data_IF_192125948220
#
_entry.id   IF_192125948220
#
_cell.length_a   1.000
_cell.length_b   1.000
_cell.length_c   1.000
_cell.angle_alpha   90.00
_cell.angle_beta   90.00
_cell.angle_gamma   90.00
#
_symmetry.space_group_name_H-M   'P 1'
#
loop_
_entity.id
_entity.type
_entity.pdbx_description
1 polymer ?
#
# COMPACT_ATOMS: atom_id res chain seq x y z
N UNK A 1 -41.75 64.04 19.31
CA UNK A 1 -40.30 63.83 18.40
C UNK A 1 -40.72 63.33 17.69
N UNK A 2 -40.47 64.16 16.21
CA UNK A 2 -39.91 63.38 15.27
C UNK A 2 -40.03 62.08 14.09
N UNK A 3 -41.29 62.66 13.47
CA UNK A 3 -42.21 61.84 12.10
C UNK A 3 -41.01 61.41 11.31
N UNK A 4 -41.09 60.19 10.68
CA UNK A 4 -40.79 60.43 9.12
C UNK A 4 -41.56 58.77 8.71
N UNK A 5 -42.45 58.93 8.17
CA UNK A 5 -43.16 57.93 6.85
C UNK A 5 -42.79 58.08 5.68
N UNK A 6 -41.87 57.60 4.94
CA UNK A 6 -41.83 57.75 3.56
C UNK A 6 -42.32 56.73 2.53
N UNK A 7 -43.26 57.24 1.89
CA UNK A 7 -44.00 56.44 1.02
C UNK A 7 -43.30 56.14 -0.50
N UNK A 8 -42.73 55.43 -1.28
CA UNK A 8 -42.26 55.73 -2.66
C UNK A 8 -43.32 55.07 -3.67
N UNK A 9 -43.84 56.34 -4.52
CA UNK A 9 -44.71 56.40 -5.39
C UNK A 9 -43.85 55.29 -6.71
N UNK A 10 -44.93 54.50 -7.27
CA UNK A 10 -44.66 53.70 -8.44
C UNK A 10 -44.67 54.75 -9.76
N UNK A 11 -43.72 54.69 -10.47
CA UNK A 11 -43.19 55.18 -11.96
C UNK A 11 -42.82 54.29 -12.57
N UNK A 12 -44.09 53.87 -13.70
CA UNK A 12 -43.81 53.34 -14.85
C UNK A 12 -43.26 53.45 -15.64
N UNK A 13 -42.13 52.97 -16.15
CA UNK A 13 -41.50 53.44 -17.37
C UNK A 13 -41.65 52.00 -18.20
N UNK A 14 -42.03 52.88 -19.32
CA UNK A 14 -42.20 51.46 -20.80
C UNK A 14 -41.24 51.02 -21.07
N UNK A 15 -41.05 49.76 -21.51
CA UNK A 15 -40.16 48.97 -22.10
C UNK A 15 -39.27 49.47 -23.32
N UNK A 16 -37.56 49.16 -23.45
CA UNK A 16 -36.79 49.11 -24.95
C UNK A 16 -36.42 47.68 -25.01
N UNK A 17 -37.54 47.08 -25.71
CA UNK A 17 -36.65 45.50 -25.96
C UNK A 17 -35.63 45.79 -26.59
N UNK A 18 -34.70 44.99 -27.06
CA UNK A 18 -33.31 44.74 -27.82
C UNK A 18 -32.77 44.31 -26.92
N UNK A 19 -32.14 43.10 -26.32
CA UNK A 19 -31.66 41.90 -25.56
C UNK A 19 -31.40 41.48 -27.15
N UNK A 20 -30.69 40.99 -28.02
CA UNK A 20 -30.43 39.70 -28.85
C UNK A 20 -30.44 38.25 -28.37
N UNK A 21 -31.04 37.71 -29.06
CA UNK A 21 -30.95 35.95 -28.36
C UNK A 21 -29.86 35.27 -28.59
N UNK A 22 -28.75 35.76 -27.83
CA UNK A 22 -27.44 34.99 -28.51
C UNK A 22 -27.65 33.52 -27.45
N UNK A 23 -28.16 32.36 -28.09
CA UNK A 23 -27.73 31.29 -27.04
C UNK A 23 -26.44 31.34 -26.53
N UNK A 24 -26.41 30.70 -25.07
CA UNK A 24 -24.87 30.55 -24.62
C UNK A 24 -24.22 29.31 -24.94
N UNK A 25 -23.01 29.64 -25.68
CA UNK A 25 -21.97 29.14 -26.35
C UNK A 25 -21.21 27.98 -24.97
N UNK A 26 -21.77 26.90 -24.90
CA UNK A 26 -21.34 26.02 -23.89
C UNK A 26 -19.40 25.92 -24.06
N UNK A 27 -19.24 26.74 -23.07
CA UNK A 27 -17.63 27.00 -22.78
C UNK A 27 -17.01 25.59 -22.81
N UNK A 28 -16.41 24.59 -23.89
CA UNK A 28 -16.32 23.43 -23.83
C UNK A 28 -15.11 23.68 -22.25
N UNK A 29 -15.20 23.53 -21.97
CA UNK A 29 -14.27 23.21 -20.61
C UNK A 29 -13.73 21.78 -20.78
N UNK A 30 -12.40 22.08 -21.20
CA UNK A 30 -11.35 20.30 -21.30
C UNK A 30 -11.75 19.62 -19.97
N UNK A 31 -12.31 18.24 -20.03
CA UNK A 31 -12.33 17.40 -19.17
C UNK A 31 -11.18 17.33 -18.30
N UNK A 32 -11.45 17.03 -16.88
CA UNK A 32 -10.31 17.43 -16.04
C UNK A 32 -9.45 16.17 -16.34
N UNK A 33 -8.11 16.39 -16.63
CA UNK A 33 -7.27 15.56 -16.80
C UNK A 33 -6.67 14.97 -16.04
N UNK A 34 -7.12 13.46 -16.18
CA UNK A 34 -7.20 12.10 -14.86
C UNK A 34 -5.58 11.54 -15.03
N UNK A 35 -5.22 11.24 -13.85
CA UNK A 35 -3.57 11.30 -13.88
C UNK A 35 -3.80 9.69 -13.69
N UNK A 36 -4.44 8.84 -12.83
CA UNK A 36 -4.77 7.59 -12.91
C UNK A 36 -5.31 6.84 -14.20
N UNK A 37 -4.99 5.89 -14.94
CA UNK A 37 -5.87 5.48 -15.80
C UNK A 37 -7.77 4.90 -15.27
N UNK A 38 -7.32 4.82 -14.07
CA UNK A 38 -8.62 4.20 -13.62
C UNK A 38 -10.07 5.55 -13.62
N UNK A 39 -8.67 6.58 -13.93
CA UNK A 39 -9.79 8.06 -13.35
C UNK A 39 -9.65 8.52 -11.49
N UNK A 40 -9.81 7.65 -10.85
CA UNK A 40 -9.08 8.07 -9.44
C UNK A 40 -7.90 9.51 -8.74
N UNK A 41 -8.66 10.14 -8.46
CA UNK A 41 -7.55 11.31 -7.94
C UNK A 41 -6.35 10.74 -7.37
N UNK A 42 -6.91 9.50 -6.38
CA UNK A 42 -5.74 9.04 -5.19
C UNK A 42 -6.07 7.94 -4.98
N UNK A 43 -5.02 6.88 -5.27
CA UNK A 43 -4.90 5.56 -5.32
C UNK A 43 -4.27 4.97 -3.81
N UNK A 44 -4.91 4.03 -2.83
CA UNK A 44 -4.16 3.89 -1.51
C UNK A 44 -4.23 2.71 -1.97
N UNK A 45 -3.24 2.03 -1.18
CA UNK A 45 -2.52 0.40 -1.21
C UNK A 45 -1.79 0.17 0.00
N UNK A 46 -2.63 -1.02 0.58
CA UNK A 46 -1.91 -1.16 1.79
C UNK A 46 -1.25 -2.66 1.69
N UNK A 47 -0.25 -2.94 2.07
CA UNK A 47 0.74 -3.92 2.39
C UNK A 47 0.46 -4.28 3.79
N UNK A 48 -0.33 -6.08 3.74
CA UNK A 48 -0.70 -6.50 4.96
C UNK A 48 0.21 -7.76 5.43
N UNK A 49 1.26 -7.91 5.85
CA UNK A 49 2.54 -8.74 6.38
C UNK A 49 1.73 -9.82 6.68
N UNK A 50 1.96 -11.00 5.94
CA UNK A 50 2.00 -12.34 6.95
C UNK A 50 3.27 -13.10 6.92
N UNK A 51 3.96 -12.93 8.24
CA UNK A 51 5.34 -13.35 8.51
C UNK A 51 5.30 -13.91 9.73
N UNK A 52 4.19 -14.21 10.35
CA UNK A 52 3.92 -15.14 11.56
C UNK A 52 4.18 -16.58 11.26
N UNK A 53 5.30 -17.24 12.01
CA UNK A 53 5.74 -18.18 11.93
C UNK A 53 7.02 -18.43 10.70
N UNK A 54 7.21 -17.47 10.05
CA UNK A 54 8.25 -17.51 9.38
C UNK A 54 9.79 -16.51 9.67
N UNK A 55 9.77 -16.02 11.35
CA UNK A 55 10.68 -15.65 11.73
C UNK A 55 12.08 -16.09 12.29
N UNK A 56 13.30 -15.97 11.94
CA UNK A 56 14.11 -16.95 12.93
C UNK A 56 14.22 -16.98 14.08
N UNK A 57 14.91 -17.52 15.17
CA UNK A 57 15.62 -17.56 16.57
C UNK A 57 16.29 -16.12 16.83
N UNK A 58 15.70 -15.33 17.91
CA UNK A 58 15.91 -13.81 18.27
C UNK A 58 15.80 -12.65 17.07
N UNK A 59 14.76 -13.29 16.33
CA UNK A 59 13.71 -12.62 15.54
C UNK A 59 13.49 -11.16 16.30
N UNK A 60 13.27 -9.95 15.97
CA UNK A 60 12.77 -8.47 16.41
C UNK A 60 11.57 -8.67 16.96
N UNK A 61 11.30 -8.36 18.69
CA UNK A 61 10.35 -8.56 18.96
C UNK A 61 10.37 -7.33 20.30
N UNK A 62 9.35 -6.91 21.25
CA UNK A 62 9.17 -6.31 22.41
C UNK A 62 10.16 -6.91 23.39
N UNK A 63 10.79 -7.94 22.73
CA UNK A 63 12.06 -8.25 23.89
C UNK A 63 13.59 -8.14 23.91
N UNK A 64 13.53 -7.90 22.32
CA UNK A 64 14.90 -7.10 21.62
C UNK A 64 15.93 -7.11 21.95
N UNK A 65 15.21 -5.96 22.95
CA UNK A 65 16.06 -5.07 24.15
C UNK A 65 17.41 -6.09 25.14
N UNK A 66 16.33 -7.07 25.52
CA UNK A 66 17.17 -8.25 26.55
C UNK A 66 17.21 -9.84 26.05
N UNK A 67 18.03 -9.89 24.99
CA UNK A 67 17.83 -11.15 24.18
C UNK A 67 18.32 -12.34 25.18
N UNK A 68 17.61 -13.24 25.30
CA UNK A 68 17.69 -14.96 25.55
C UNK A 68 19.33 -14.95 25.51
N UNK A 69 19.94 -15.85 25.89
CA UNK A 69 21.04 -16.76 25.15
C UNK A 69 21.04 -17.74 24.29
N UNK A 70 21.34 -17.62 23.53
CA UNK A 70 21.24 -18.71 22.32
C UNK A 70 20.76 -20.15 22.67
N UNK A 71 19.43 -20.43 22.10
CA UNK A 71 19.10 -21.78 21.95
C UNK A 71 18.36 -21.80 22.84
N UNK A 72 17.92 -21.09 24.01
CA UNK A 72 16.90 -20.89 24.77
C UNK A 72 15.41 -20.31 24.26
N UNK A 73 14.37 -20.99 24.58
CA UNK A 73 13.30 -20.95 23.84
C UNK A 73 12.63 -19.21 24.68
N UNK A 74 12.65 -17.83 23.26
CA UNK A 74 11.89 -17.08 23.89
C UNK A 74 10.37 -17.23 23.84
N UNK A 75 9.63 -17.62 24.96
CA UNK A 75 8.16 -17.99 24.98
C UNK A 75 7.39 -16.49 24.89
N UNK A 76 7.60 -15.68 25.58
CA UNK A 76 7.10 -14.46 25.61
C UNK A 76 7.13 -13.37 23.75
N UNK A 77 7.98 -14.07 23.26
CA UNK A 77 8.75 -13.36 21.85
C UNK A 77 7.55 -14.16 20.58
N UNK A 78 7.50 -15.86 21.15
CA UNK A 78 7.04 -16.73 20.05
C UNK A 78 5.61 -16.16 20.56
N UNK A 79 4.34 -16.20 21.26
CA UNK A 79 3.42 -15.81 21.66
C UNK A 79 3.27 -14.72 21.01
N UNK A 80 4.10 -14.04 21.11
CA UNK A 80 3.52 -12.35 19.97
C UNK A 80 3.43 -12.20 18.56
N UNK A 81 4.50 -13.35 18.37
CA UNK A 81 4.22 -13.51 17.13
C UNK A 81 3.02 -14.60 16.70
N UNK A 82 2.65 -15.46 17.32
CA UNK A 82 1.43 -16.41 17.38
C UNK A 82 -0.09 -15.75 17.08
N UNK A 83 -0.22 -14.61 17.96
CA UNK A 83 -1.17 -13.47 18.00
C UNK A 83 -1.37 -12.90 16.85
N UNK A 84 -0.31 -12.64 15.57
CA UNK A 84 -0.22 -12.32 14.50
C UNK A 84 -1.16 -13.33 13.74
N UNK A 85 -1.21 -14.76 13.97
CA UNK A 85 -1.37 -15.62 13.05
C UNK A 85 -3.20 -16.27 13.84
N UNK A 86 -3.61 -16.19 14.71
CA UNK A 86 -4.52 -16.39 15.54
C UNK A 86 -5.40 -15.28 15.35
N UNK A 87 -5.00 -14.34 15.37
CA UNK A 87 -5.87 -13.16 16.01
C UNK A 87 -5.66 -11.68 15.09
N UNK A 88 -4.44 -11.33 14.37
CA UNK A 88 -4.27 -10.35 13.77
C UNK A 88 -4.76 -10.38 12.26
N UNK A 89 -4.06 -11.75 11.26
CA UNK A 89 -4.49 -11.61 9.82
C UNK A 89 -6.04 -11.53 9.80
N UNK A 90 -6.82 -12.27 10.63
CA UNK A 90 -8.39 -12.38 10.46
C UNK A 90 -9.21 -11.20 10.87
N UNK A 91 -9.07 -10.71 12.04
CA UNK A 91 -9.23 -9.13 12.47
C UNK A 91 -9.19 -7.93 11.49
N UNK A 92 -7.99 -8.14 10.44
CA UNK A 92 -7.90 -7.44 9.71
C UNK A 92 -8.50 -8.01 8.47
N UNK A 93 -8.78 -9.14 8.03
CA UNK A 93 -9.49 -9.72 7.00
C UNK A 93 -11.10 -9.38 7.02
N UNK A 94 -11.54 -9.36 8.40
CA UNK A 94 -13.17 -8.64 8.54
C UNK A 94 -13.27 -7.27 8.23
N UNK A 95 -12.13 -6.51 8.55
CA UNK A 95 -12.71 -4.57 8.04
C UNK A 95 -12.24 -4.68 6.77
N UNK A 96 -11.54 -5.61 6.03
CA UNK A 96 -11.11 -5.33 4.58
C UNK A 96 -12.56 -5.71 3.91
N UNK A 97 -13.08 -6.68 4.31
CA UNK A 97 -14.27 -7.42 3.84
C UNK A 97 -15.41 -6.89 4.14
N UNK A 98 -15.44 -5.84 5.29
CA UNK A 98 -16.50 -5.21 5.76
C UNK A 98 -16.76 -3.69 4.34
N UNK A 99 -15.34 -3.70 4.50
CA UNK A 99 -15.22 -2.08 3.41
C UNK A 99 -15.25 -2.61 2.24
N UNK A 100 -15.39 -4.07 1.65
CA UNK A 100 -14.72 -4.13 -0.26
C UNK A 100 -13.47 -3.86 -0.51
N UNK A 101 -12.35 -3.70 0.33
CA UNK A 101 -11.14 -3.67 0.38
C UNK A 101 -10.62 -4.85 0.32
N UNK A 102 -9.68 -4.90 -1.08
CA UNK A 102 -8.24 -5.83 -1.41
C UNK A 102 -7.32 -5.38 -1.36
N UNK A 103 -6.62 -5.79 -0.51
CA UNK A 103 -4.94 -5.64 0.35
C UNK A 103 -4.19 -6.50 -0.74
N UNK A 104 -3.02 -5.91 -0.98
CA UNK A 104 -1.34 -6.79 -1.33
C UNK A 104 -1.14 -7.72 0.44
N UNK A 105 -1.17 -8.88 0.58
CA UNK A 105 -0.65 -9.33 0.90
C UNK A 105 0.54 -10.09 0.83
N UNK A 106 1.78 -9.80 1.25
CA UNK A 106 3.14 -10.32 1.54
C UNK A 106 3.47 -11.45 2.21
N UNK A 107 3.48 -12.50 1.71
CA UNK A 107 3.71 -13.69 2.65
C UNK A 107 4.88 -14.79 2.57
N UNK A 108 5.55 -15.04 3.89
CA UNK A 108 6.35 -15.38 3.94
C UNK A 108 5.97 -17.12 3.39
N UNK A 109 6.78 -17.64 2.55
CA UNK A 109 7.26 -18.64 2.59
C UNK A 109 6.82 -20.02 3.45
N UNK A 110 7.81 -20.25 4.78
CA UNK A 110 7.69 -20.99 5.96
C UNK A 110 6.41 -20.49 6.54
N UNK A 111 5.80 -19.35 6.65
CA UNK A 111 4.52 -18.54 7.75
C UNK A 111 3.21 -19.76 6.89
N UNK A 112 3.26 -19.44 5.65
CA UNK A 112 2.04 -20.11 4.74
C UNK A 112 2.29 -21.48 4.95
N UNK A 113 3.13 -22.07 4.92
CA UNK A 113 3.72 -23.42 5.36
C UNK A 113 3.24 -23.85 6.96
N UNK A 114 3.52 -23.18 7.67
CA UNK A 114 2.98 -23.23 9.57
C UNK A 114 1.84 -22.87 9.33
N UNK A 115 1.07 -21.93 8.55
CA UNK A 115 -0.13 -21.80 8.63
C UNK A 115 -1.16 -21.57 7.29
N UNK A 116 -1.40 -22.67 7.04
CA UNK A 116 -1.93 -22.81 5.04
C UNK A 116 -3.12 -22.48 5.24
N UNK A 117 -3.95 -22.51 6.02
CA UNK A 117 -5.22 -21.98 6.35
C UNK A 117 -5.49 -20.67 6.26
N UNK A 118 -4.47 -19.96 6.84
CA UNK A 118 -4.69 -18.43 6.94
C UNK A 118 -3.74 -17.69 5.46
N UNK A 119 -3.22 -18.41 5.22
CA UNK A 119 -2.68 -18.25 3.49
C UNK A 119 -3.82 -18.57 2.21
N UNK A 120 -4.83 -19.18 3.07
CA UNK A 120 -5.84 -19.80 1.95
C UNK A 120 -6.76 -18.83 1.98
N UNK A 121 -7.02 -18.24 3.61
CA UNK A 121 -8.31 -17.03 3.80
C UNK A 121 -7.80 -16.39 3.33
N UNK A 122 -6.23 -15.54 3.40
CA UNK A 122 -6.14 -14.38 2.38
C UNK A 122 -6.63 -14.31 0.85
N UNK A 123 -5.93 -15.84 0.24
CA UNK A 123 -5.92 -15.62 -1.17
C UNK A 123 -7.34 -16.13 -1.58
N UNK A 124 -8.71 -16.51 -1.06
CA UNK A 124 -10.14 -16.52 -0.78
C UNK A 124 -11.01 -15.69 -0.60
N UNK A 125 -10.09 -14.49 0.30
CA UNK A 125 -10.19 -12.91 0.56
C UNK A 125 -10.04 -12.51 -0.84
N UNK A 126 -10.00 -13.07 -1.92
CA UNK A 126 -9.77 -11.81 -2.95
C UNK A 126 -8.19 -10.91 -3.15
N UNK A 127 -7.42 -11.47 -1.85
CA UNK A 127 -6.71 -10.40 -1.51
C UNK A 127 -5.23 -10.55 -2.93
N UNK A 128 -4.31 -10.20 -3.00
CA UNK A 128 -3.25 -10.36 -3.82
C UNK A 128 -2.35 -11.21 -3.08
N UNK A 129 -1.79 -12.37 -3.34
CA UNK A 129 -0.90 -13.10 -2.66
C UNK A 129 0.77 -12.24 -3.46
N UNK A 130 1.05 -11.80 -2.57
CA UNK A 130 2.73 -11.44 -2.89
C UNK A 130 3.69 -11.64 -2.25
N UNK A 131 5.03 -11.99 -2.39
CA UNK A 131 5.96 -12.98 -1.99
C UNK A 131 6.82 -11.99 -1.02
N UNK A 132 7.35 -12.78 -0.10
CA UNK A 132 8.11 -11.72 0.97
C UNK A 132 9.09 -13.25 1.31
N UNK A 133 10.20 -13.79 0.46
CA UNK A 133 11.22 -14.99 0.52
C UNK A 133 10.14 -15.89 1.19
N UNK A 134 11.44 -17.21 1.16
CA UNK A 134 11.15 -18.71 1.96
C UNK A 134 10.88 -17.87 3.28
N UNK A 135 11.81 -16.98 4.25
CA UNK A 135 11.60 -16.74 5.84
C UNK A 135 12.24 -15.43 5.83
N UNK A 136 12.33 -15.21 6.73
CA UNK A 136 12.92 -13.74 6.94
C UNK A 136 14.59 -13.79 7.24
N UNK A 137 15.07 -13.38 5.83
CA UNK A 137 16.68 -13.26 5.70
C UNK A 137 17.10 -12.68 4.87
N UNK A 138 18.31 -12.25 5.10
CA UNK A 138 18.97 -11.20 4.39
C UNK A 138 19.10 -11.46 3.74
N UNK A 139 18.63 -10.48 2.02
CA UNK A 139 18.68 -10.98 0.77
C UNK A 139 20.23 -9.92 0.14
N UNK A 140 20.85 -8.96 1.00
CA UNK A 140 21.73 -8.27 0.81
C UNK A 140 22.61 -8.76 0.77
N UNK A 141 23.37 -9.92 1.35
CA UNK A 141 24.56 -10.82 1.17
C UNK A 141 24.40 -12.37 0.65
N UNK A 142 23.03 -12.35 -0.35
CA UNK A 142 23.34 -13.31 -1.36
C UNK A 142 24.09 -13.00 -2.49
N UNK A 143 24.45 -14.35 -3.56
CA UNK A 143 24.86 -14.20 -4.26
C UNK A 143 23.57 -14.38 -5.47
N UNK A 144 23.68 -14.43 -6.67
CA UNK A 144 22.26 -14.21 -7.78
C UNK A 144 21.78 -15.77 -7.60
N UNK A 145 22.91 -17.08 -7.40
CA UNK A 145 22.40 -18.22 -7.27
C UNK A 145 21.51 -18.68 -6.02
N UNK A 146 21.65 -18.07 -5.06
CA UNK A 146 21.05 -18.09 -3.60
C UNK A 146 20.02 -17.25 -3.83
N UNK A 147 20.23 -16.56 -4.34
CA UNK A 147 19.17 -15.28 -4.26
C UNK A 147 17.80 -15.70 -4.72
N UNK A 148 18.74 -16.56 -6.20
CA UNK A 148 16.99 -16.99 -6.69
C UNK A 148 16.24 -18.29 -6.12
N UNK A 149 17.39 -18.95 -5.80
CA UNK A 149 16.50 -20.43 -5.14
C UNK A 149 15.91 -19.82 -3.80
N UNK A 150 16.20 -18.73 -3.50
CA UNK A 150 15.70 -18.23 -1.86
C UNK A 150 14.49 -17.79 -2.40
N UNK A 151 14.16 -16.94 -3.26
CA UNK A 151 13.05 -16.23 -3.91
C UNK A 151 11.74 -17.57 -4.68
N UNK A 152 12.90 -18.31 -5.21
CA UNK A 152 11.57 -19.66 -6.25
C UNK A 152 11.38 -20.49 -4.93
N UNK A 153 11.75 -20.66 -3.84
CA UNK A 153 11.63 -21.51 -3.15
C UNK A 153 10.38 -21.21 -2.31
N UNK A 154 10.63 -19.79 -1.67
CA UNK A 154 9.15 -18.95 -1.26
C UNK A 154 7.86 -18.97 -1.87
N UNK A 155 8.32 -18.75 -3.28
CA UNK A 155 7.29 -18.68 -3.83
C UNK A 155 6.21 -19.65 -4.43
N UNK A 156 6.96 -20.89 -4.92
CA UNK A 156 6.83 -21.85 -4.32
C UNK A 156 5.84 -23.21 -3.73
N UNK A 157 6.28 -22.27 -2.59
CA UNK A 157 5.65 -22.85 -1.06
C UNK A 157 4.38 -22.12 -0.92
N UNK A 158 4.07 -20.72 -1.13
CA UNK A 158 2.94 -20.26 -1.04
C UNK A 158 1.90 -20.41 -2.65
N UNK A 159 2.57 -20.78 -3.48
CA UNK A 159 1.29 -21.08 -4.94
C UNK A 159 0.64 -22.29 -3.96
N UNK A 160 1.37 -23.22 -3.87
CA UNK A 160 1.48 -24.97 -3.49
C UNK A 160 0.35 -24.91 -2.74
N UNK A 161 0.09 -23.99 -2.09
CA UNK A 161 -1.15 -23.76 -0.60
C UNK A 161 -1.94 -23.05 -1.40
N UNK A 162 -1.85 -21.91 -1.78
CA UNK A 162 -2.94 -20.64 -2.51
C UNK A 162 -3.35 -20.75 -3.59
N UNK A 163 -2.67 -21.80 -4.47
CA UNK A 163 -2.88 -21.51 -5.76
C UNK A 163 -2.65 -20.48 -6.84
N UNK A 164 -2.08 -19.30 -6.06
CA UNK A 164 -1.95 -18.16 -6.30
C UNK A 164 -0.40 -17.66 -7.03
N UNK A 165 -0.25 -17.53 -8.35
CA UNK A 165 1.31 -17.06 -8.79
C UNK A 165 1.56 -15.50 -7.90
N UNK A 166 2.19 -15.59 -7.16
CA UNK A 166 3.16 -14.33 -6.58
C UNK A 166 3.72 -13.94 -8.11
N UNK A 167 3.21 -12.51 -8.45
CA UNK A 167 3.93 -11.15 -9.23
C UNK A 167 4.56 -10.01 -8.71
N UNK A 168 4.35 -9.65 -7.29
CA UNK A 168 5.23 -8.68 -6.77
C UNK A 168 5.88 -9.33 -5.66
N UNK A 169 6.91 -8.80 -4.91
CA UNK A 169 7.74 -8.83 -4.39
C UNK A 169 8.23 -7.66 -3.18
N UNK A 170 8.62 -8.27 -2.19
CA UNK A 170 9.36 -7.64 -0.91
C UNK A 170 10.13 -7.84 -0.58
N UNK A 171 11.44 -7.95 -0.49
CA UNK A 171 12.36 -7.88 0.32
C UNK A 171 12.35 -7.66 2.16
N UNK A 172 12.74 -8.56 2.83
CA UNK A 172 13.12 -8.50 4.25
C UNK A 172 13.80 -6.78 4.26
N UNK A 173 13.04 -6.17 5.31
CA UNK A 173 13.61 -4.99 5.53
C UNK A 173 14.00 -3.70 4.38
N UNK A 174 13.15 -4.40 3.24
CA UNK A 174 13.83 -3.68 1.78
C UNK A 174 15.12 -3.86 1.34
N UNK A 175 16.13 -4.57 2.32
CA UNK A 175 17.42 -4.77 2.00
C UNK A 175 17.58 -5.85 0.91
N UNK A 176 17.50 -5.03 -0.25
CA UNK A 176 17.49 -6.00 -1.26
C UNK A 176 19.28 -6.37 -1.99
N UNK A 177 19.28 -7.00 -3.06
CA UNK A 177 20.70 -7.22 -2.85
C UNK A 177 20.75 -6.44 -4.69
N UNK A 178 22.32 -6.51 -5.41
CA UNK A 178 21.87 -5.53 -6.76
C UNK A 178 21.63 -6.49 -7.40
N UNK A 179 21.31 -8.22 -7.11
CA UNK A 179 20.78 -9.22 -7.83
C UNK A 179 19.52 -9.29 -7.97
N UNK A 180 18.58 -8.64 -6.78
CA UNK A 180 17.55 -8.83 -6.71
C UNK A 180 16.58 -8.80 -7.57
N UNK A 181 16.55 -7.48 -8.92
CA UNK A 181 15.66 -6.84 -10.09
C UNK A 181 15.80 -8.16 -10.83
N UNK A 182 17.01 -8.84 -11.06
CA UNK A 182 17.28 -9.65 -12.43
C UNK A 182 16.45 -10.89 -12.25
N UNK A 183 16.63 -11.18 -10.90
CA UNK A 183 16.26 -12.78 -10.19
C UNK A 183 14.69 -12.35 -10.36
N UNK A 184 14.20 -11.61 -9.41
CA UNK A 184 12.63 -10.92 -9.97
C UNK A 184 12.13 -11.37 -11.11
N UNK A 185 12.74 -10.56 -12.66
CA UNK A 185 12.62 -10.68 -13.74
C UNK A 185 12.52 -11.90 -14.49
N UNK A 186 14.06 -12.78 -13.95
CA UNK A 186 13.57 -13.98 -14.28
C UNK A 186 12.94 -15.21 -14.09
N UNK A 187 12.52 -14.67 -12.93
CA UNK A 187 11.12 -15.56 -12.48
C UNK A 187 9.80 -15.44 -12.76
N UNK A 188 9.74 -13.94 -13.63
CA UNK A 188 8.82 -13.35 -14.29
C UNK A 188 7.68 -12.78 -13.11
N UNK A 189 8.31 -12.08 -12.38
CA UNK A 189 7.79 -10.91 -11.64
C UNK A 189 7.37 -9.58 -12.12
N UNK A 190 6.10 -8.96 -12.07
CA UNK A 190 5.99 -7.64 -12.36
C UNK A 190 6.26 -6.35 -11.67
N UNK A 191 6.23 -6.38 -10.51
CA UNK A 191 7.13 -5.21 -9.51
C UNK A 191 7.52 -5.70 -7.74
N UNK A 192 8.59 -4.51 -8.13
CA UNK A 192 8.69 -4.95 -6.64
C UNK A 192 8.24 -3.42 -5.83
N UNK A 193 8.39 -3.72 -4.12
CA UNK A 193 7.87 -2.59 -3.68
C UNK A 193 8.92 -2.16 -2.45
N UNK A 194 10.24 -2.10 -3.15
CA UNK A 194 11.69 -2.16 -2.30
C UNK A 194 12.33 -0.70 -2.35
N UNK A 195 11.47 0.17 -2.71
CA UNK A 195 11.81 1.46 -2.96
C UNK A 195 11.27 2.76 -1.82
N UNK A 196 11.94 3.76 -1.66
CA UNK A 196 10.73 4.70 -0.56
C UNK A 196 10.99 6.05 -1.51
N UNK A 197 11.59 6.41 -2.50
CA UNK A 197 12.02 7.54 -3.27
C UNK A 197 10.70 8.66 -3.90
N UNK A 198 9.50 7.70 -4.34
CA UNK A 198 8.22 7.73 -5.26
C UNK A 198 6.73 8.26 -4.47
N UNK A 199 6.38 9.22 -4.84
CA UNK A 199 4.71 8.89 -4.15
C UNK A 199 3.54 8.51 -5.34
N UNK A 200 4.65 8.01 -6.37
CA UNK A 200 3.86 7.19 -7.39
C UNK A 200 4.48 5.92 -8.31
N UNK A 201 3.59 5.07 -8.59
CA UNK A 201 4.69 3.97 -9.52
C UNK A 201 5.21 4.43 -10.51
N UNK A 202 6.38 3.80 -10.59
CA UNK A 202 7.01 4.51 -11.78
C UNK A 202 7.99 3.12 -12.07
N UNK A 203 8.81 3.62 -13.29
CA UNK A 203 9.34 2.14 -14.04
C UNK A 203 10.74 2.04 -13.49
N UNK A 204 11.28 0.88 -13.47
CA UNK A 204 12.86 0.77 -13.72
C UNK A 204 13.24 0.05 -14.50
N UNK A 205 14.35 -0.09 -15.22
CA UNK A 205 15.02 -0.80 -16.49
C UNK A 205 15.24 -1.71 -16.04
N UNK A 206 15.42 -2.87 -16.25
CA UNK A 206 16.01 -4.15 -15.67
C UNK A 206 16.27 -4.89 -16.87
N UNK A 207 17.61 -5.46 -17.58
CA UNK A 207 18.16 -5.74 -18.61
C UNK A 207 17.48 -5.41 -19.37
N UNK A 208 16.82 -3.85 -19.87
CA UNK A 208 16.33 -3.34 -20.92
C UNK A 208 14.69 -3.20 -20.72
N UNK A 209 14.58 -4.19 -19.92
CA UNK A 209 12.98 -4.38 -20.49
C UNK A 209 12.13 -3.23 -18.90
N UNK A 210 10.71 -2.75 -18.97
CA UNK A 210 10.37 -2.31 -18.30
C UNK A 210 9.86 -3.68 -16.71
N UNK A 211 10.60 -3.00 -15.68
CA UNK A 211 9.73 -3.44 -14.47
C UNK A 211 9.58 -2.51 -13.67
N UNK A 212 8.28 -2.90 -13.07
CA UNK A 212 7.56 -1.51 -12.38
C UNK A 212 7.56 -1.70 -10.73
N UNK A 213 8.49 -0.81 -10.31
CA UNK A 213 8.03 -0.04 -8.77
C UNK A 213 7.07 0.14 -8.53
N UNK A 214 6.47 -0.38 -6.88
CA UNK A 214 5.50 0.24 -6.01
C UNK A 214 6.08 0.82 -5.10
N UNK A 215 6.41 2.07 -5.02
CA UNK A 215 6.64 2.44 -3.58
C UNK A 215 6.00 2.20 -2.25
N UNK A 216 7.27 1.69 -1.21
CA UNK A 216 6.57 1.61 0.20
C UNK A 216 6.66 2.73 0.95
N UNK A 217 6.78 2.15 2.33
CA UNK A 217 6.52 3.67 3.02
C UNK A 217 7.49 3.15 4.53
N UNK A 218 7.95 3.73 5.07
CA UNK A 218 8.55 3.60 6.69
C UNK A 218 7.94 4.26 7.31
N UNK A 219 7.23 5.43 6.60
CA UNK A 219 6.14 6.99 7.02
C UNK A 219 5.17 6.60 7.72
N UNK A 220 4.00 5.32 6.96
CA UNK A 220 3.29 5.59 7.81
C UNK A 220 3.01 3.36 7.73
N UNK A 221 3.75 3.24 8.20
CA UNK A 221 4.11 2.06 8.74
C UNK A 221 3.93 1.48 9.99
N UNK A 222 3.00 0.13 10.47
CA UNK A 222 3.55 0.28 11.88
C UNK A 222 4.45 -0.26 12.59
N UNK A 223 5.46 -1.22 12.03
CA UNK A 223 6.44 -1.57 12.63
C UNK A 223 7.39 -0.72 13.37
N UNK A 224 7.45 0.52 12.27
CA UNK A 224 8.39 1.51 12.49
C UNK A 224 7.80 2.43 13.39
N UNK A 225 6.55 2.93 13.45
CA UNK A 225 6.00 3.75 13.98
C UNK A 225 5.36 3.41 15.72
N UNK A 226 4.67 2.19 15.61
CA UNK A 226 4.16 2.14 16.92
C UNK A 226 4.92 1.31 17.64
N UNK A 227 6.19 -0.09 17.31
CA UNK A 227 7.04 -0.89 17.98
C UNK A 227 8.64 -0.03 17.99
N UNK A 228 8.70 0.80 16.57
CA UNK A 228 10.29 1.50 16.45
C UNK A 228 9.81 2.82 18.22
N UNK A 229 9.09 3.73 17.27
CA UNK A 229 8.76 4.89 18.26
C UNK A 229 7.95 5.02 19.14
N UNK A 230 7.43 3.93 19.06
CA UNK A 230 6.16 3.88 20.30
C UNK A 230 5.15 4.31 20.36
N UNK A 231 4.48 5.35 19.27
CA UNK A 231 3.27 5.76 18.69
C UNK A 231 2.36 5.45 19.21
N UNK A 232 0.97 5.94 19.93
CA UNK A 232 -0.38 5.21 20.39
C UNK A 232 -0.88 5.55 18.92
N UNK A 233 -2.27 4.64 18.73
CA UNK A 233 -2.86 3.95 17.41
C UNK A 233 -3.66 5.87 17.39
N UNK A 234 -3.79 6.88 17.91
CA UNK A 234 -4.20 7.74 17.53
C UNK A 234 -3.45 9.15 17.20
N UNK A 235 -1.71 8.81 17.14
CA UNK A 235 -0.81 9.33 16.44
C UNK A 235 -0.87 8.69 15.16
N UNK A 236 -0.75 7.30 15.08
CA UNK A 236 -0.51 6.91 13.47
C UNK A 236 -1.52 7.35 12.90
N UNK A 237 -3.52 7.42 13.29
CA UNK A 237 -4.52 7.91 12.49
C UNK A 237 -4.32 9.07 12.25
N UNK A 238 -3.74 10.41 13.47
CA UNK A 238 -3.39 11.52 12.48
C UNK A 238 -2.56 11.77 11.37
N UNK A 239 -1.62 10.79 11.74
CA UNK A 239 -0.48 10.81 10.60
C UNK A 239 -1.25 10.33 9.05
N UNK A 240 -1.99 9.54 9.63
CA UNK A 240 -2.51 9.08 8.58
C UNK A 240 -3.04 10.02 7.47
N UNK A 241 -4.30 10.61 8.17
CA UNK A 241 -5.03 11.72 7.83
C UNK A 241 -4.19 12.45 7.24
N UNK A 242 -3.15 13.15 8.28
CA UNK A 242 -2.40 14.50 7.33
C UNK A 242 -1.65 14.20 6.04
N UNK A 243 -1.33 12.74 5.98
CA UNK A 243 -0.41 12.29 4.40
C UNK A 243 -1.75 12.01 3.47
N UNK A 244 -3.12 11.68 4.12
CA UNK A 244 -3.96 11.67 3.22
C UNK A 244 -4.23 12.80 2.28
N UNK A 245 -4.39 13.54 3.11
CA UNK A 245 -5.04 15.38 2.78
C UNK A 245 -4.70 15.61 1.79
N UNK A 246 -2.92 16.17 1.78
CA UNK A 246 -1.75 16.69 1.11
C UNK A 246 -1.37 15.54 0.22
N UNK A 247 -1.68 14.75 -0.43
CA UNK A 247 -1.57 13.20 -1.23
C UNK A 247 -2.83 13.62 -2.47
N UNK A 248 -3.85 14.03 -1.49
CA UNK A 248 -5.11 14.35 -2.30
C UNK A 248 -5.40 15.40 -2.97
N UNK A 249 -4.84 16.69 -2.20
CA UNK A 249 -4.84 17.81 -2.45
C UNK A 249 -4.09 17.55 -4.10
N UNK A 250 -2.59 17.40 -3.99
CA UNK A 250 -1.40 17.25 -5.12
C UNK A 250 -2.63 16.00 -6.44
N UNK A 251 -3.37 14.88 -5.42
CA UNK A 251 -3.71 14.15 -6.50
C UNK A 251 -4.41 14.58 -7.72
N UNK A 252 -4.90 15.76 -7.33
CA UNK A 252 -5.63 16.94 -8.36
C UNK A 252 -4.94 17.50 -9.34
N UNK A 253 -3.93 16.96 -9.49
CA UNK A 253 -2.95 17.95 -10.75
C UNK A 253 -1.83 16.91 -10.88
N UNK A 254 -1.83 15.81 -10.61
CA UNK A 254 -0.63 14.41 -10.64
C UNK A 254 -0.69 13.67 -10.05
N UNK A 255 -0.63 12.69 -10.71
CA UNK A 255 -0.62 10.86 -10.12
C UNK A 255 -0.30 10.87 -8.85
N UNK A 256 -0.68 10.77 -7.58
CA UNK A 256 -0.52 10.13 -6.50
C UNK A 256 -1.03 8.78 -5.93
N UNK A 257 0.11 7.87 -4.88
CA UNK A 257 -0.23 6.96 -4.32
C UNK A 257 -0.16 7.38 -2.42
N UNK A 258 -0.82 6.31 -2.23
CA UNK A 258 -0.34 6.44 -0.36
C UNK A 258 -0.30 4.67 -0.30
N UNK A 259 0.98 4.63 0.18
CA UNK A 259 1.62 3.22 0.78
C UNK A 259 0.99 2.77 2.26
N UNK A 260 0.26 2.21 2.85
CA UNK A 260 0.37 2.02 4.00
C UNK A 260 0.85 0.24 4.25
N UNK A 261 1.41 0.41 5.46
CA UNK A 261 2.00 -1.05 6.14
C UNK A 261 1.33 -1.87 7.16
N UNK A 262 1.22 -2.54 7.42
CA UNK A 262 0.39 -3.60 8.71
C UNK A 262 1.17 -4.38 8.84
N UNK A 263 1.60 -5.17 9.97
CA UNK A 263 2.27 -6.67 10.17
C UNK A 263 1.03 -6.76 11.12
N UNK A 264 1.05 -8.27 10.29
CA UNK A 264 0.00 -9.12 11.67
C UNK A 264 -0.03 -9.02 12.93
N UNK A 265 0.92 -9.28 13.42
CA UNK A 265 0.72 -8.98 15.27
C UNK A 265 0.88 -7.84 15.62
N UNK A 266 1.06 -6.85 14.80
CA UNK A 266 0.87 -5.16 15.27
C UNK A 266 -0.32 -4.32 14.37
N UNK A 267 -0.48 -4.48 13.45
CA UNK A 267 -1.66 -3.48 12.97
C UNK A 267 -2.85 -4.72 12.37
N UNK A 268 -2.81 -5.82 13.23
CA UNK A 268 -3.75 -6.61 13.39
C UNK A 268 -4.56 -6.47 15.09
N UNK A 269 -3.73 -5.71 15.61
CA UNK A 269 -3.86 -6.10 17.35
C UNK A 269 -4.99 -4.67 17.41
N UNK A 270 -6.15 -4.60 18.64
CA UNK A 270 -7.97 -4.06 18.03
C UNK A 270 -7.86 -3.02 18.06
N UNK A 271 -6.72 -2.17 18.58
CA UNK A 271 -6.81 -0.75 18.64
C UNK A 271 -6.24 -0.32 17.22
N UNK A 272 -5.45 -1.28 16.34
CA UNK A 272 -4.56 -1.04 15.28
C UNK A 272 -5.65 -1.07 14.24
N UNK A 273 -6.49 -2.11 14.51
CA UNK A 273 -7.68 -2.36 12.98
C UNK A 273 -8.43 -1.25 13.50
N UNK A 274 -8.98 -0.52 14.90
CA UNK A 274 -9.90 0.39 14.95
C UNK A 274 -9.43 1.63 14.26
N UNK A 275 -8.13 1.96 14.85
CA UNK A 275 -7.49 3.22 13.57
C UNK A 275 -7.65 2.83 12.34
N UNK A 276 -7.08 2.12 11.89
CA UNK A 276 -7.41 1.33 10.37
C UNK A 276 -8.84 2.01 9.71
N UNK A 277 -9.66 1.19 10.54
CA UNK A 277 -11.05 1.74 10.17
C UNK A 277 -11.87 2.66 10.28
N UNK A 278 -11.65 3.61 11.48
CA UNK A 278 -11.56 5.27 11.34
C UNK A 278 -10.77 5.83 9.94
N UNK A 279 -9.60 5.76 9.93
CA UNK A 279 -9.05 6.00 8.15
C UNK A 279 -9.66 5.39 7.02
N UNK A 280 -10.19 4.46 6.88
CA UNK A 280 -11.20 4.04 5.82
C UNK A 280 -12.44 4.89 6.45
N UNK A 281 -13.17 4.98 6.82
CA UNK A 281 -14.49 6.23 6.75
C UNK A 281 -14.05 7.88 6.34
N UNK A 282 -13.10 8.20 6.89
CA UNK A 282 -12.75 9.28 7.14
C UNK A 282 -12.22 9.06 5.34
N UNK A 283 -11.31 8.67 4.45
CA UNK A 283 -11.37 8.58 2.87
C UNK A 283 -12.44 8.25 2.39
N UNK A 284 -13.70 7.60 2.77
CA UNK A 284 -15.03 7.83 2.33
C UNK A 284 -15.37 8.85 2.00
N UNK A 285 -14.88 9.97 2.89
CA UNK A 285 -15.42 11.32 2.74
C UNK A 285 -15.16 12.01 1.75
N UNK A 286 -14.49 11.46 0.72
CA UNK A 286 -13.77 12.16 -0.43
C UNK A 286 -14.18 11.60 -1.25
N UNK A 287 -14.08 12.12 -2.50
CA UNK A 287 -14.71 11.43 -4.10
C UNK A 287 -13.45 11.31 -4.53
N UNK A 288 -13.46 9.93 -5.97
CA UNK A 288 -12.09 9.96 -6.57
C UNK A 288 -11.06 8.85 -5.39
N UNK A 289 -11.24 8.44 -4.63
CA UNK A 289 -10.32 8.05 -3.59
C UNK A 289 -10.88 6.17 -3.65
N UNK A 290 -9.76 5.19 -4.34
CA UNK A 290 -9.54 4.10 -4.52
C UNK A 290 -8.70 3.61 -3.84
N UNK A 291 -9.23 1.81 -3.37
CA UNK A 291 -8.14 1.76 -2.90
C UNK A 291 -8.00 0.22 -3.35
N UNK A 292 -7.03 -0.22 -3.96
CA UNK A 292 -6.19 -1.07 -4.47
C UNK A 292 -5.14 -2.06 -4.38
N UNK A 293 -5.05 -3.06 -5.01
CA UNK A 293 -3.84 -4.34 -4.61
C UNK A 293 -3.07 -3.61 -5.88
N UNK A 294 -1.73 -4.27 -5.60
CA UNK A 294 -0.70 -3.64 -6.10
C UNK A 294 -0.16 -4.44 -7.44
N UNK A 295 -0.60 -5.58 -7.45
CA UNK A 295 -0.54 -6.37 -9.09
C UNK A 295 -1.83 -5.81 -9.86
N UNK A 296 -2.60 -4.74 -9.64
CA UNK A 296 -3.59 -4.07 -10.51
C UNK A 296 -3.15 -2.81 -10.67
N UNK A 297 -2.48 -2.17 -9.45
CA UNK A 297 -1.61 -0.99 -10.31
C UNK A 297 -0.49 -1.00 -10.97
N UNK A 298 0.16 -1.98 -10.99
CA UNK A 298 1.14 -2.62 -11.66
C UNK A 298 0.57 -2.84 -13.16
N UNK A 299 -0.24 -3.82 -13.12
CA UNK A 299 -0.86 -4.21 -14.90
C UNK A 299 -1.12 -2.32 -15.39
N UNK A 300 -1.70 -1.91 -14.79
CA UNK A 300 -2.63 -0.42 -15.00
C UNK A 300 -1.00 0.65 -15.09
N UNK A 301 0.30 0.73 -14.71
CA UNK A 301 0.99 1.65 -15.06
C UNK A 301 2.13 1.04 -15.78
N UNK A 302 2.19 -0.06 -16.24
CA UNK A 302 3.23 -0.80 -16.68
C UNK A 302 3.77 -0.59 -18.34
N UNK A 303 2.56 -0.01 -19.01
CA UNK A 303 2.48 0.36 -20.13
C UNK A 303 1.99 1.70 -20.72
N UNK A 304 1.83 2.91 -19.40
CA UNK A 304 1.30 4.02 -19.26
C UNK A 304 2.12 4.94 -19.71
N UNK A 305 2.00 5.39 -20.84
CA UNK A 305 2.97 6.88 -21.47
C UNK A 305 3.45 7.73 -20.25
N UNK A 306 2.29 7.89 -19.67
CA UNK A 306 2.54 9.16 -18.47
C UNK A 306 3.18 8.64 -17.14
N UNK A 307 3.95 6.89 -16.70
CA UNK A 307 4.65 6.70 -15.61
C UNK A 307 5.56 7.04 -15.98
N UNK A 308 6.27 7.62 -15.13
CA UNK A 308 7.98 7.72 -14.66
C UNK A 308 8.80 6.73 -15.09
N UNK A 309 9.95 7.38 -15.90
CA UNK A 309 11.10 6.56 -15.75
C UNK A 309 12.34 6.55 -14.61
N UNK A 310 12.39 5.77 -13.76
CA UNK A 310 13.58 6.27 -12.92
C UNK A 310 14.53 4.93 -13.17
N UNK A 311 15.75 5.27 -13.89
CA UNK A 311 16.92 4.52 -13.87
C UNK A 311 18.00 4.73 -13.19
N UNK A 312 18.06 5.18 -11.35
CA UNK A 312 18.99 5.78 -10.81
C UNK A 312 19.72 5.02 -10.40
N UNK A 313 18.95 3.01 -10.54
CA UNK A 313 20.02 2.18 -9.79
C UNK A 313 20.40 1.15 -11.33
N UNK A 314 20.20 1.57 -12.50
CA UNK A 314 20.90 0.81 -13.81
C UNK A 314 22.07 0.27 -13.80
N UNK A 315 22.92 0.56 -12.87
CA UNK A 315 24.56 0.20 -12.72
C UNK A 315 24.33 -1.18 -12.62
N UNK A 316 23.01 -1.54 -11.63
CA UNK A 316 22.86 -2.83 -10.90
C UNK A 316 21.86 -3.86 -11.71
N UNK A 317 21.27 -3.26 -12.61
CA UNK A 317 19.81 -3.93 -13.40
C UNK A 317 20.57 -4.31 -14.96
N UNK A 318 21.33 -4.20 -15.32
CA UNK A 318 22.31 -4.45 -16.73
C UNK A 318 22.23 -6.27 -16.56
#
# INVERSE_FOLDING_TARGET
>A
MVLAATVFLVSAFKANDNVGKGSPKEENIPAAKKYWPNGAQLVISVSMQFETGGQPEGAESPFSNTPLPKGQPDLPAESWYRYGGNEGIYRMLDVWKKYNIKVTSHVVGTAAEKYPEIAKAIANGGHEIAAHGISWDNQWNKNYNEELQFVKQGVDAVKKITGQKAVGYNCNWLRRSPNTLKVLQDLGFLYHIDDLSHDEPFITKVKGKNFVVIPYTLRNNDIVNIEGKHWSPDQFLAQLKFEFDRLYEEGATKRRMMSISFHDRIGGTPAMVHAMEEFIKYTKEKQGVVFMRKDDIAKMVMNDPDTPVDNSEAIFNN
#
